data_IF_545292500475
#
_entry.id   IF_545292500475
#
_cell.length_a   1.000
_cell.length_b   1.000
_cell.length_c   1.000
_cell.angle_alpha   90.00
_cell.angle_beta   90.00
_cell.angle_gamma   90.00
#
_symmetry.space_group_name_H-M   'P 1'
#
loop_
_entity.id
_entity.type
_entity.pdbx_description
1 polymer ?
#
# COMPACT_ATOMS: atom_id res chain seq x y z
N UNK A 1 -4.60 4.42 39.67
CA UNK A 1 -3.14 4.46 38.90
C UNK A 1 -4.07 2.89 37.82
N UNK A 2 -3.47 2.45 36.85
CA UNK A 2 -4.02 1.37 36.45
C UNK A 2 -2.93 1.21 34.90
N UNK A 3 -2.58 0.00 35.10
CA UNK A 3 -1.60 -0.11 34.20
C UNK A 3 -2.64 -1.64 33.48
N UNK A 4 -2.10 -1.62 32.29
CA UNK A 4 -2.39 -3.17 31.54
C UNK A 4 -2.17 -3.67 30.17
N UNK A 5 -1.91 -4.74 29.61
CA UNK A 5 -1.61 -4.93 28.79
C UNK A 5 -2.71 -5.38 27.70
N UNK A 6 -2.64 -5.27 26.57
CA UNK A 6 -3.39 -5.45 25.51
C UNK A 6 -3.12 -6.46 24.36
N UNK A 7 -3.02 -7.57 24.09
CA UNK A 7 -2.33 -8.62 22.72
C UNK A 7 -3.79 -8.70 21.65
N UNK A 8 -4.03 -8.64 20.64
CA UNK A 8 -4.74 -9.07 19.60
C UNK A 8 -4.35 -9.64 18.38
N UNK A 9 -4.46 -11.02 18.02
CA UNK A 9 -3.70 -11.37 17.20
C UNK A 9 -5.36 -12.13 16.04
N UNK A 10 -5.64 -11.55 15.04
CA UNK A 10 -6.35 -11.89 13.83
C UNK A 10 -5.96 -12.37 12.81
N UNK A 11 -6.13 -13.62 12.06
CA UNK A 11 -6.16 -14.69 11.09
C UNK A 11 -7.38 -14.70 9.78
N UNK A 12 -6.78 -14.93 8.60
CA UNK A 12 -7.73 -15.30 7.76
C UNK A 12 -8.75 -14.03 8.11
N UNK A 13 -8.33 -12.75 7.87
CA UNK A 13 -9.05 -11.35 7.66
C UNK A 13 -9.21 -11.62 6.46
N UNK A 14 -10.34 -10.60 5.41
CA UNK A 14 -10.62 -10.55 4.64
C UNK A 14 -9.25 -9.20 4.13
N UNK A 15 -9.20 -9.35 2.74
CA UNK A 15 -8.22 -8.59 2.05
C UNK A 15 -8.20 -8.88 0.74
N UNK A 16 -7.87 -8.27 -0.32
CA UNK A 16 -8.26 -8.14 -1.75
C UNK A 16 -6.69 -8.91 -2.26
N UNK A 17 -6.93 -9.26 -4.05
CA UNK A 17 -5.50 -9.62 -4.68
C UNK A 17 -6.17 -9.51 -6.30
N UNK A 18 -4.81 -9.10 -6.83
CA UNK A 18 -5.58 -9.35 -8.24
C UNK A 18 -5.09 -10.58 -8.75
N UNK A 19 -6.37 -11.41 -9.12
CA UNK A 19 -6.42 -12.88 -9.48
C UNK A 19 -5.53 -13.03 -10.86
N UNK A 20 -5.49 -11.98 -11.98
CA UNK A 20 -5.54 -12.17 -13.34
C UNK A 20 -4.38 -10.49 -13.37
N UNK A 21 -3.32 -10.23 -12.67
CA UNK A 21 -2.60 -9.54 -12.90
C UNK A 21 -1.60 -9.64 -14.46
N UNK A 22 -1.18 -8.83 -14.63
CA UNK A 22 0.05 -9.16 -15.59
C UNK A 22 1.20 -9.58 -15.35
N UNK A 23 1.91 -10.58 -16.53
CA UNK A 23 3.04 -10.80 -16.28
C UNK A 23 4.07 -9.87 -16.63
N UNK A 24 5.23 -10.02 -15.72
CA UNK A 24 5.83 -9.18 -16.29
C UNK A 24 7.05 -9.90 -17.72
N UNK A 25 7.64 -11.05 -17.29
CA UNK A 25 8.23 -11.98 -18.14
C UNK A 25 7.97 -12.17 -19.32
N UNK A 26 6.58 -12.20 -19.88
CA UNK A 26 6.25 -11.73 -21.35
C UNK A 26 6.38 -10.43 -21.66
N UNK A 27 6.29 -9.31 -21.41
CA UNK A 27 6.72 -8.24 -21.52
C UNK A 27 8.02 -8.19 -21.92
N UNK A 28 9.25 -8.47 -20.83
CA UNK A 28 9.85 -8.50 -20.70
C UNK A 28 11.08 -8.84 -21.74
N UNK A 29 10.65 -10.46 -22.01
CA UNK A 29 10.50 -11.20 -23.70
C UNK A 29 10.42 -9.85 -24.97
N UNK A 30 9.30 -9.63 -25.20
CA UNK A 30 8.50 -8.76 -25.95
C UNK A 30 9.46 -8.12 -26.71
N UNK A 31 10.00 -6.98 -25.33
CA UNK A 31 11.12 -5.74 -25.22
C UNK A 31 12.01 -6.45 -25.98
N UNK A 32 13.19 -7.74 -25.73
CA UNK A 32 14.13 -8.11 -26.09
C UNK A 32 14.18 -8.43 -27.22
N UNK A 33 12.52 -8.77 -27.72
CA UNK A 33 12.81 -9.58 -29.51
C UNK A 33 12.23 -8.38 -30.30
N UNK A 34 11.64 -7.19 -29.72
CA UNK A 34 11.52 -5.77 -30.34
C UNK A 34 12.97 -5.13 -30.69
N UNK A 35 13.84 -5.15 -29.68
CA UNK A 35 15.46 -4.88 -29.73
C UNK A 35 15.93 -5.83 -30.63
N UNK A 36 15.93 -7.07 -30.64
CA UNK A 36 16.17 -8.04 -31.71
C UNK A 36 16.19 -8.06 -33.26
N UNK A 37 14.76 -7.62 -33.23
CA UNK A 37 13.90 -7.77 -34.23
C UNK A 37 13.89 -6.02 -35.24
N UNK A 38 13.84 -5.14 -34.64
CA UNK A 38 13.73 -3.81 -35.16
C UNK A 38 12.32 -3.82 -34.81
N UNK A 39 11.30 -4.74 -34.99
CA UNK A 39 9.92 -4.18 -35.04
C UNK A 39 9.21 -3.75 -33.40
N UNK A 40 9.14 -2.49 -33.60
CA UNK A 40 8.71 -1.33 -32.31
C UNK A 40 7.05 -1.86 -32.00
N UNK A 41 6.69 -2.41 -32.51
CA UNK A 41 4.90 -2.75 -32.91
C UNK A 41 5.49 -4.23 -31.68
N UNK A 42 6.38 -4.80 -31.46
CA UNK A 42 6.27 -5.69 -29.97
C UNK A 42 7.17 -4.98 -28.54
N UNK A 43 7.15 -3.52 -28.98
CA UNK A 43 7.75 -2.84 -27.62
C UNK A 43 6.41 -2.91 -26.71
N UNK A 44 6.67 -3.16 -25.53
CA UNK A 44 5.99 -3.65 -24.11
C UNK A 44 6.39 -3.05 -23.24
N UNK A 45 5.19 -2.26 -22.37
CA UNK A 45 5.87 -1.49 -21.47
C UNK A 45 4.84 -1.24 -20.17
N UNK A 46 4.76 -0.05 -19.18
CA UNK A 46 4.01 -0.34 -18.19
C UNK A 46 2.59 0.04 -19.31
N UNK A 47 1.50 -0.06 -18.27
CA UNK A 47 -0.07 -0.38 -18.31
C UNK A 47 -0.41 -0.88 -20.30
N UNK A 48 0.91 -2.06 -20.26
CA UNK A 48 0.52 -2.69 -21.63
C UNK A 48 -0.04 -4.18 -21.66
N UNK A 49 -0.23 -4.18 -20.04
CA UNK A 49 -0.59 -5.79 -20.05
C UNK A 49 -2.03 -6.41 -20.81
N UNK A 50 -2.71 -5.53 -21.23
CA UNK A 50 -3.77 -5.77 -21.91
C UNK A 50 -3.35 -5.27 -23.82
N UNK A 51 -2.26 -4.95 -24.37
CA UNK A 51 -2.70 -4.80 -25.13
C UNK A 51 -2.43 -5.78 -26.20
N UNK A 52 -2.06 -6.00 -27.62
CA UNK A 52 -2.67 -6.92 -28.19
C UNK A 52 -1.08 -7.13 -29.12
N UNK A 53 -0.23 -7.96 -29.17
CA UNK A 53 0.70 -8.26 -30.12
C UNK A 53 0.55 -9.10 -31.00
N UNK A 54 1.62 -9.11 -32.52
CA UNK A 54 1.75 -10.03 -33.35
C UNK A 54 2.93 -10.22 -33.88
N UNK A 55 3.62 -11.16 -33.53
CA UNK A 55 4.70 -11.51 -33.91
C UNK A 55 4.56 -12.44 -35.75
N UNK A 56 5.20 -12.68 -36.29
CA UNK A 56 5.56 -12.56 -37.78
C UNK A 56 6.13 -14.20 -37.67
N UNK A 57 5.65 -15.05 -38.69
CA UNK A 57 6.84 -16.04 -38.81
C UNK A 57 8.23 -15.77 -39.25
N UNK A 58 8.90 -16.87 -38.72
CA UNK A 58 9.93 -16.25 -38.30
C UNK A 58 11.05 -15.03 -37.60
N UNK A 59 10.16 -14.46 -36.96
CA UNK A 59 10.67 -13.13 -36.38
C UNK A 59 11.56 -13.67 -34.98
N UNK A 60 11.56 -15.00 -34.52
CA UNK A 60 11.78 -14.97 -33.11
C UNK A 60 12.64 -15.70 -33.75
N UNK A 61 14.04 -15.41 -33.24
CA UNK A 61 15.78 -15.60 -33.78
C UNK A 61 15.76 -16.80 -32.90
N UNK A 62 16.54 -17.97 -33.91
CA UNK A 62 17.37 -18.96 -33.07
C UNK A 62 17.95 -18.98 -31.54
N UNK A 63 17.34 -19.65 -31.08
CA UNK A 63 17.88 -19.39 -29.27
C UNK A 63 17.25 -18.62 -28.72
N UNK A 64 16.28 -17.78 -28.86
CA UNK A 64 15.70 -17.59 -28.09
C UNK A 64 13.80 -17.92 -27.61
N UNK A 65 13.74 -17.61 -26.65
CA UNK A 65 12.47 -18.07 -26.28
C UNK A 65 11.39 -17.07 -25.57
N UNK A 66 10.31 -17.06 -26.07
CA UNK A 66 9.14 -16.05 -25.61
C UNK A 66 8.35 -16.77 -24.20
N UNK A 67 8.29 -16.28 -23.69
CA UNK A 67 7.67 -17.05 -21.96
C UNK A 67 5.89 -16.35 -21.88
N UNK A 68 4.97 -16.90 -22.91
CA UNK A 68 3.90 -16.35 -22.60
C UNK A 68 3.26 -17.44 -21.38
N UNK A 69 1.87 -16.59 -20.94
CA UNK A 69 1.21 -17.02 -19.76
C UNK A 69 0.85 -18.82 -19.77
N UNK A 70 1.11 -18.91 -21.25
CA UNK A 70 -0.37 -20.37 -21.75
C UNK A 70 1.12 -20.87 -22.17
N UNK A 71 2.62 -21.21 -21.88
CA UNK A 71 3.71 -21.72 -22.44
C UNK A 71 5.02 -21.11 -23.21
N UNK A 72 6.15 -21.58 -23.17
CA UNK A 72 7.28 -20.66 -23.93
C UNK A 72 6.93 -21.00 -25.85
N UNK A 73 7.06 -20.27 -26.08
CA UNK A 73 7.50 -20.00 -27.73
C UNK A 73 8.63 -20.33 -28.20
N UNK A 74 9.55 -20.97 -29.00
CA UNK A 74 10.67 -20.56 -29.29
C UNK A 74 10.84 -20.67 -31.03
N UNK A 75 9.33 -20.50 -31.93
CA UNK A 75 10.06 -20.19 -33.15
C UNK A 75 8.58 -20.21 -33.55
N UNK A 76 7.93 -19.51 -34.62
CA UNK A 76 6.94 -19.67 -35.65
C UNK A 76 7.60 -19.40 -37.28
N UNK A 77 7.98 -21.37 -37.28
CA UNK A 77 8.45 -21.73 -38.56
C UNK A 77 7.77 -22.43 -39.53
N UNK A 78 7.58 -22.51 -40.17
CA UNK A 78 6.89 -23.58 -41.56
C UNK A 78 5.80 -22.98 -42.64
N UNK A 79 6.41 -23.64 -44.05
CA UNK A 79 5.42 -23.35 -45.25
C UNK A 79 3.76 -22.67 -44.99
N UNK A 80 3.64 -23.02 -43.49
CA UNK A 80 2.28 -22.54 -43.53
C UNK A 80 1.69 -21.89 -42.05
N UNK A 81 3.29 -21.98 -41.79
CA UNK A 81 3.22 -20.42 -40.61
C UNK A 81 2.20 -19.44 -40.55
N UNK A 82 1.45 -19.40 -39.29
CA UNK A 82 0.44 -18.30 -38.82
C UNK A 82 0.90 -17.04 -38.18
N UNK A 83 0.88 -15.99 -38.66
CA UNK A 83 1.32 -15.25 -37.01
C UNK A 83 0.86 -15.66 -36.12
N UNK A 84 1.53 -15.29 -34.69
CA UNK A 84 0.74 -15.41 -33.57
C UNK A 84 0.45 -13.97 -33.18
N UNK A 85 -1.00 -14.23 -32.47
CA UNK A 85 -1.20 -13.17 -31.78
C UNK A 85 -1.47 -13.48 -30.77
N UNK A 86 -0.98 -12.72 -29.79
CA UNK A 86 -0.88 -12.38 -28.25
C UNK A 86 -1.97 -11.18 -28.03
N UNK A 87 -3.31 -11.58 -27.31
CA UNK A 87 -4.19 -10.84 -26.47
C UNK A 87 -4.22 -10.82 -24.97
N UNK A 88 -3.36 -9.57 -25.14
CA UNK A 88 -3.21 -9.71 -23.42
C UNK A 88 -1.87 -10.40 -22.78
N UNK A 89 -1.43 -9.94 -21.78
CA UNK A 89 -0.14 -10.56 -20.81
C UNK A 89 -0.10 -11.03 -19.58
N UNK A 90 -1.84 -11.30 -19.01
CA UNK A 90 -2.54 -11.68 -18.17
C UNK A 90 -2.56 -12.92 -18.21
N UNK A 91 -2.66 -13.42 -17.00
CA UNK A 91 -2.46 -15.09 -17.12
C UNK A 91 -3.63 -15.96 -17.21
N UNK A 92 -4.58 -14.54 -17.29
CA UNK A 92 -6.65 -15.42 -17.61
C UNK A 92 -6.79 -14.29 -18.70
N UNK A 93 -5.77 -13.64 -19.46
CA UNK A 93 -6.71 -12.92 -20.63
C UNK A 93 -7.18 -13.48 -21.95
N UNK A 94 -6.90 -14.82 -22.35
CA UNK A 94 -7.35 -15.65 -23.09
C UNK A 94 -7.36 -17.39 -22.81
N UNK A 95 -8.02 -17.69 -21.60
CA UNK A 95 -7.72 -18.95 -20.86
C UNK A 95 -7.71 -19.96 -22.41
N UNK A 96 -8.83 -20.10 -23.16
CA UNK A 96 -8.95 -20.91 -24.78
C UNK A 96 -8.45 -20.36 -25.66
N UNK A 97 -7.53 -19.89 -25.57
CA UNK A 97 -7.17 -19.52 -26.70
C UNK A 97 -5.84 -20.13 -27.32
N UNK A 98 -5.55 -20.34 -28.38
CA UNK A 98 -4.21 -21.11 -28.84
C UNK A 98 -3.50 -20.28 -29.43
N UNK A 99 -2.82 -19.34 -29.00
CA UNK A 99 -1.73 -18.44 -30.63
C UNK A 99 -1.46 -18.62 -31.27
N UNK A 100 -0.80 -20.20 -31.57
CA UNK A 100 -0.01 -21.06 -32.22
C UNK A 100 -1.04 -21.26 -33.73
N UNK A 101 -2.36 -21.55 -33.41
CA UNK A 101 -3.77 -22.03 -34.33
C UNK A 101 -4.56 -20.97 -34.66
N UNK A 102 -5.21 -19.90 -33.91
CA UNK A 102 -5.67 -18.56 -33.94
C UNK A 102 -7.15 -19.57 -33.14
N UNK A 103 -7.17 -20.80 -32.33
CA UNK A 103 -8.18 -21.31 -31.90
C UNK A 103 -8.67 -20.71 -30.69
N UNK A 104 -10.54 -20.28 -30.58
CA UNK A 104 -10.41 -19.77 -29.20
C UNK A 104 -9.94 -18.62 -29.11
N UNK A 105 -8.76 -17.99 -29.81
CA UNK A 105 -8.83 -16.64 -29.70
C UNK A 105 -10.14 -15.29 -29.87
N UNK A 106 -10.04 -14.57 -28.89
CA UNK A 106 -11.17 -13.14 -28.98
C UNK A 106 -10.66 -12.76 -30.67
N UNK A 107 -11.91 -12.37 -31.37
CA UNK A 107 -11.49 -11.83 -32.89
C UNK A 107 -11.24 -10.75 -32.81
N UNK A 108 -11.71 -9.84 -32.00
CA UNK A 108 -11.16 -8.12 -31.78
C UNK A 108 -9.89 -7.94 -31.69
N UNK A 109 -9.11 -9.23 -30.61
CA UNK A 109 -7.87 -8.47 -30.13
C UNK A 109 -8.03 -8.13 -29.01
N UNK A 110 -9.01 -8.24 -28.45
CA UNK A 110 -9.10 -7.50 -27.02
C UNK A 110 -9.21 -8.44 -25.66
N UNK A 111 -8.53 -8.61 -24.86
CA UNK A 111 -8.32 -10.00 -23.65
C UNK A 111 -9.91 -10.08 -23.36
N UNK A 112 -10.45 -10.91 -23.38
CA UNK A 112 -11.65 -11.71 -22.24
C UNK A 112 -11.60 -11.18 -20.90
N UNK A 113 -10.63 -10.96 -19.89
CA UNK A 113 -10.33 -10.76 -18.53
C UNK A 113 -9.19 -9.39 -18.53
N UNK A 114 -9.44 -8.48 -18.34
CA UNK A 114 -8.61 -7.31 -17.74
C UNK A 114 -8.40 -7.56 -16.21
N UNK A 115 -8.19 -7.10 -15.32
CA UNK A 115 -7.57 -7.61 -13.60
C UNK A 115 -8.94 -8.41 -13.21
N UNK A 116 -9.06 -9.14 -12.26
CA UNK A 116 -9.68 -9.91 -11.33
C UNK A 116 -10.10 -9.33 -10.56
N UNK A 117 -10.64 -8.84 -9.60
CA UNK A 117 -10.58 -8.59 -8.14
C UNK A 117 -11.15 -9.85 -7.61
N UNK A 118 -10.05 -10.12 -6.27
CA UNK A 118 -11.04 -10.99 -5.38
C UNK A 118 -10.78 -11.01 -4.03
N UNK A 119 -11.29 -11.03 -3.53
CA UNK A 119 -11.86 -10.91 -1.98
C UNK A 119 -11.63 -12.51 -1.13
N UNK A 120 -10.19 -12.48 -0.19
CA UNK A 120 -9.89 -13.62 0.16
C UNK A 120 -9.96 -13.97 1.69
N UNK A 121 -9.98 -14.95 2.29
CA UNK A 121 -9.80 -14.70 3.77
C UNK A 121 -8.18 -15.20 4.01
N UNK A 122 -7.32 -14.08 3.12
CA UNK A 122 -6.22 -14.43 3.41
C UNK A 122 -5.09 -13.37 4.59
N UNK A 123 -5.69 -12.35 4.57
CA UNK A 123 -5.25 -11.16 5.60
C UNK A 123 -4.91 -11.54 7.17
N UNK A 124 -3.80 -10.85 7.68
CA UNK A 124 -3.73 -11.37 9.23
C UNK A 124 -3.36 -9.69 10.00
N UNK A 125 -3.31 -9.80 11.15
CA UNK A 125 -2.73 -8.47 12.03
C UNK A 125 -2.75 -9.03 13.40
N UNK A 126 -1.84 -7.92 13.98
CA UNK A 126 -1.18 -8.22 15.05
C UNK A 126 -1.12 -7.01 16.07
N UNK A 127 -1.92 -6.68 17.44
CA UNK A 127 -2.03 -5.54 17.56
C UNK A 127 -1.92 -6.06 18.89
N UNK A 128 -0.41 -4.74 19.56
CA UNK A 128 -0.05 -5.05 21.08
C UNK A 128 0.02 -3.87 21.73
N UNK A 129 -0.73 -3.56 23.09
CA UNK A 129 -0.27 -2.12 23.81
C UNK A 129 -0.23 -2.09 25.65
N UNK A 130 0.73 -1.67 25.52
CA UNK A 130 0.46 -1.38 26.84
C UNK A 130 -0.25 0.31 27.25
N UNK A 131 -1.21 0.11 28.28
CA UNK A 131 -1.92 0.94 28.61
C UNK A 131 -1.87 1.06 30.25
N UNK A 132 -1.95 2.86 30.22
CA UNK A 132 -1.60 3.38 31.52
C UNK A 132 -2.84 4.31 31.68
N UNK A 133 -3.57 4.24 32.75
CA UNK A 133 -4.13 5.07 33.45
C UNK A 133 -4.30 5.97 34.89
N UNK A 134 -4.38 6.99 35.01
CA UNK A 134 -4.35 7.33 36.59
C UNK A 134 -5.69 8.15 36.49
N UNK A 135 -6.27 7.97 37.44
CA UNK A 135 -7.57 9.48 37.91
C UNK A 135 -7.49 9.76 39.32
N UNK A 136 -7.53 11.26 39.23
CA UNK A 136 -8.01 11.72 40.72
C UNK A 136 -9.26 12.36 40.84
N UNK A 137 -9.91 11.38 41.74
CA UNK A 137 -11.54 11.64 42.02
C UNK A 137 -11.03 13.65 42.38
N UNK A 138 -12.44 14.39 42.51
CA UNK A 138 -12.43 15.86 43.09
C UNK A 138 -11.60 16.16 44.19
N UNK A 139 -10.54 16.48 44.72
CA UNK A 139 -10.32 16.91 45.84
C UNK A 139 -9.51 18.38 45.72
N UNK A 140 -9.93 19.23 46.99
CA UNK A 140 -8.88 20.43 46.80
C UNK A 140 -8.87 21.19 45.78
N UNK A 141 -9.90 21.24 44.80
CA UNK A 141 -10.35 21.71 43.89
C UNK A 141 -9.75 21.59 42.64
N UNK A 142 -9.19 20.09 42.47
CA UNK A 142 -8.95 19.42 41.28
C UNK A 142 -9.48 18.15 41.04
N UNK A 143 -9.80 17.56 39.71
CA UNK A 143 -9.90 16.12 39.46
C UNK A 143 -9.09 16.30 38.09
N UNK A 144 -8.64 15.24 37.75
CA UNK A 144 -8.25 14.94 36.15
C UNK A 144 -8.10 13.32 36.23
N UNK A 145 -8.55 13.01 35.07
CA UNK A 145 -8.22 12.06 34.36
C UNK A 145 -7.00 11.61 33.33
N UNK A 146 -5.97 11.17 33.26
CA UNK A 146 -5.06 10.58 32.38
C UNK A 146 -4.64 9.09 31.57
N UNK A 147 -4.89 9.48 30.77
CA UNK A 147 -4.95 8.17 29.94
C UNK A 147 -3.53 8.66 28.81
N UNK A 148 -2.56 6.85 28.89
CA UNK A 148 -1.68 6.97 28.08
C UNK A 148 -1.50 5.63 27.19
N UNK A 149 -1.48 5.46 26.30
CA UNK A 149 -1.54 4.27 25.00
C UNK A 149 0.02 4.23 24.51
N UNK A 150 1.04 3.07 24.58
CA UNK A 150 1.72 2.81 23.69
C UNK A 150 1.26 1.68 23.05
N UNK A 151 1.25 2.02 21.54
CA UNK A 151 0.87 0.70 20.80
C UNK A 151 1.37 0.23 19.06
N UNK A 152 1.83 -0.94 18.91
CA UNK A 152 1.86 -1.40 17.67
C UNK A 152 0.72 -2.31 16.76
N UNK A 153 0.46 -1.58 16.06
CA UNK A 153 -0.67 -2.69 14.77
C UNK A 153 0.22 -2.86 13.81
N UNK A 154 0.39 -3.86 13.23
CA UNK A 154 0.94 -4.74 11.45
C UNK A 154 -0.36 -5.42 11.33
N UNK A 155 -0.35 -5.11 10.19
CA UNK A 155 -0.99 -6.06 9.09
C UNK A 155 -0.43 -6.23 8.07
N UNK A 156 -1.63 -7.24 7.10
CA UNK A 156 -1.33 -7.54 5.75
C UNK A 156 -1.66 -6.49 4.85
N UNK A 157 -3.37 -6.04 5.23
CA UNK A 157 -4.38 -5.08 4.91
C UNK A 157 -4.77 -4.41 5.58
N UNK A 158 -4.67 -2.75 5.65
CA UNK A 158 -4.88 -1.96 6.30
C UNK A 158 -6.98 -1.94 6.20
N UNK A 159 -7.24 -2.21 5.12
CA UNK A 159 -8.72 -1.99 4.93
C UNK A 159 -8.84 -3.07 3.63
N UNK A 160 -10.24 -3.59 3.38
CA UNK A 160 -10.26 -4.85 2.21
C UNK A 160 -9.91 -4.02 1.10
N UNK A 161 -9.72 -2.73 0.77
CA UNK A 161 -9.50 -1.82 -0.95
C UNK A 161 -8.02 -2.00 -0.72
N UNK A 162 -7.29 -2.64 0.24
CA UNK A 162 -5.82 -2.75 0.17
C UNK A 162 -5.83 -3.71 -0.52
N UNK A 163 -4.96 -3.78 -1.77
CA UNK A 163 -4.38 -4.71 -2.42
C UNK A 163 -3.12 -5.18 -1.99
N UNK A 164 -3.23 -6.76 -2.09
CA UNK A 164 -1.97 -7.43 -1.40
C UNK A 164 -1.33 -7.81 -2.70
N UNK A 165 0.16 -7.70 -2.89
CA UNK A 165 1.14 -7.92 -3.54
C UNK A 165 0.75 -9.72 -4.31
N UNK A 166 0.14 -9.77 -5.24
CA UNK A 166 -0.46 -11.04 -5.74
C UNK A 166 0.87 -12.07 -5.80
N UNK A 167 1.92 -11.72 -6.02
CA UNK A 167 2.94 -12.45 -6.41
C UNK A 167 3.57 -13.35 -5.04
N UNK A 168 3.13 -12.66 -3.75
CA UNK A 168 3.90 -12.81 -2.29
C UNK A 168 2.92 -11.69 -1.15
N UNK A 169 1.77 -12.53 -0.75
CA UNK A 169 0.83 -11.56 0.11
C UNK A 169 1.40 -11.22 1.89
N UNK A 170 3.17 -12.22 2.04
CA UNK A 170 3.64 -11.49 3.04
C UNK A 170 4.47 -10.28 2.86
N UNK A 171 4.53 -10.06 1.91
CA UNK A 171 5.20 -8.77 1.55
C UNK A 171 4.74 -7.31 1.74
N UNK A 172 3.33 -7.56 1.62
CA UNK A 172 2.28 -6.80 1.92
C UNK A 172 2.47 -6.24 3.35
N UNK A 173 2.82 -7.49 4.53
CA UNK A 173 2.91 -7.01 5.47
C UNK A 173 3.66 -5.86 6.09
N UNK A 174 3.22 -5.00 6.69
CA UNK A 174 3.90 -3.72 7.33
C UNK A 174 3.01 -2.82 8.67
N UNK A 175 3.62 -1.99 8.94
CA UNK A 175 2.38 -1.03 9.85
C UNK A 175 1.34 -0.68 9.57
N UNK A 176 0.08 -1.14 10.53
CA UNK A 176 -1.39 -0.38 10.18
C UNK A 176 -1.59 1.48 9.85
N UNK A 177 -2.07 1.67 8.78
CA UNK A 177 -2.45 3.00 8.10
C UNK A 177 -3.07 3.64 9.84
N UNK A 178 -3.82 3.18 10.58
CA UNK A 178 -4.14 3.01 11.83
C UNK A 178 -3.01 3.01 12.88
N UNK A 179 -2.10 2.79 12.76
CA UNK A 179 -1.30 2.60 14.06
C UNK A 179 -0.70 3.94 14.26
N UNK A 180 -1.46 4.00 15.68
CA UNK A 180 -1.10 5.59 16.35
C UNK A 180 0.06 4.75 17.65
N UNK A 181 1.46 4.79 17.43
CA UNK A 181 2.28 4.81 17.96
C UNK A 181 2.43 5.16 19.49
N UNK A 182 1.82 6.25 20.15
CA UNK A 182 1.65 7.01 21.39
C UNK A 182 0.53 7.82 20.91
N UNK A 183 -0.41 7.67 22.41
CA UNK A 183 -1.57 8.29 22.14
C UNK A 183 -1.33 9.01 23.57
N UNK A 184 -1.53 9.97 24.24
CA UNK A 184 -1.83 10.43 25.67
C UNK A 184 -3.05 11.40 25.71
N UNK A 185 -3.93 11.43 26.39
CA UNK A 185 -5.72 12.29 27.06
C UNK A 185 -5.34 12.35 28.45
N UNK A 186 -5.26 13.59 28.56
CA UNK A 186 -5.51 14.46 29.86
C UNK A 186 -6.70 15.40 29.82
N UNK A 187 -7.55 15.04 30.78
CA UNK A 187 -8.72 15.68 31.14
C UNK A 187 -8.83 15.96 32.53
N UNK A 188 -8.91 17.64 32.87
CA UNK A 188 -8.78 18.05 34.13
C UNK A 188 -9.95 19.11 34.02
N UNK A 189 -10.52 19.47 35.41
CA UNK A 189 -11.36 20.55 35.69
C UNK A 189 -10.69 20.79 37.38
N UNK A 190 -10.75 22.32 37.25
CA UNK A 190 -9.63 22.72 38.50
C UNK A 190 -10.43 23.85 38.61
N UNK A 191 -10.93 23.88 40.28
CA UNK A 191 -11.89 25.12 40.93
C UNK A 191 -11.21 26.00 41.19
N UNK A 192 -10.63 26.80 41.54
CA UNK A 192 -9.61 27.83 41.86
C UNK A 192 -10.14 28.09 43.33
N UNK A 193 -9.15 28.53 44.25
CA UNK A 193 -9.56 28.70 46.05
C UNK A 193 -10.55 29.96 45.99
N UNK A 194 -10.87 29.94 47.02
CA UNK A 194 -12.46 31.06 47.40
C UNK A 194 -11.13 31.92 48.33
N UNK A 195 -10.72 32.98 47.54
CA UNK A 195 -10.27 34.27 48.16
C UNK A 195 -10.79 34.80 49.14
N UNK A 196 -10.69 35.12 50.85
CA UNK A 196 -11.55 35.92 51.25
C UNK A 196 -12.06 37.42 51.46
N UNK A 197 -12.47 37.74 49.76
CA UNK A 197 -11.85 38.70 49.15
C UNK A 197 -13.58 39.53 49.72
N UNK A 198 -13.34 41.05 49.70
CA UNK A 198 -15.16 41.70 49.65
C UNK A 198 -15.23 42.27 48.97
N UNK A 199 -16.78 42.71 48.64
CA UNK A 199 -16.94 43.68 47.53
C UNK A 199 -16.62 43.07 45.97
N UNK A 200 -16.12 43.59 44.94
CA UNK A 200 -16.09 44.56 43.57
C UNK A 200 -14.88 43.14 43.52
N UNK A 201 -13.64 43.06 43.93
CA UNK A 201 -12.80 42.01 43.86
C UNK A 201 -13.14 40.73 44.03
N UNK A 202 -13.98 40.33 45.26
CA UNK A 202 -14.49 39.27 45.48
C UNK A 202 -15.45 38.25 44.28
N UNK A 203 -15.80 38.95 43.26
CA UNK A 203 -17.03 39.42 42.07
C UNK A 203 -16.31 38.71 40.96
N UNK A 204 -14.67 39.32 40.85
CA UNK A 204 -14.05 39.46 39.74
C UNK A 204 -13.13 38.59 39.97
N UNK A 205 -12.27 37.61 41.16
CA UNK A 205 -11.89 37.10 41.63
C UNK A 205 -12.07 35.73 42.23
N UNK A 206 -13.17 35.64 42.63
CA UNK A 206 -13.77 34.09 43.14
C UNK A 206 -14.74 33.26 41.87
N UNK A 207 -14.49 32.37 41.93
CA UNK A 207 -15.64 31.14 41.10
C UNK A 207 -15.43 30.80 40.15
N UNK A 208 -14.15 31.49 39.62
CA UNK A 208 -13.32 30.63 38.44
C UNK A 208 -13.17 28.94 38.53
N UNK A 209 -13.52 28.58 37.55
CA UNK A 209 -13.14 27.09 37.27
C UNK A 209 -12.39 26.97 36.04
N UNK A 210 -11.20 26.38 35.42
CA UNK A 210 -10.33 25.84 34.44
C UNK A 210 -10.46 24.40 34.43
N UNK A 211 -11.16 24.34 32.89
CA UNK A 211 -11.73 22.77 32.60
C UNK A 211 -11.20 22.37 30.64
N UNK A 212 -10.51 21.47 30.57
CA UNK A 212 -9.58 21.22 29.16
C UNK A 212 -9.37 20.14 28.94
N UNK A 213 -9.63 19.57 27.78
CA UNK A 213 -8.90 17.56 27.48
C UNK A 213 -7.79 18.32 26.29
N UNK A 214 -6.92 17.32 26.82
CA UNK A 214 -5.16 18.10 25.64
C UNK A 214 -5.13 16.57 25.02
N UNK A 215 -5.09 16.46 24.12
CA UNK A 215 -4.51 15.12 23.15
C UNK A 215 -3.27 15.18 22.72
N UNK A 216 -2.53 14.26 22.90
CA UNK A 216 -0.99 14.05 22.24
C UNK A 216 -1.52 12.72 21.57
N UNK A 217 -0.83 12.99 19.93
CA UNK A 217 -1.08 11.72 19.51
C UNK A 217 0.60 11.42 18.48
N UNK A 218 1.01 10.72 18.52
CA UNK A 218 2.02 10.23 16.77
C UNK A 218 1.31 9.92 15.59
N UNK A 219 1.96 10.58 14.98
CA UNK A 219 1.38 10.46 13.54
C UNK A 219 0.67 9.07 13.03
N UNK A 220 -0.19 8.64 12.46
CA UNK A 220 -0.60 7.49 11.35
C UNK A 220 0.81 7.40 10.38
N UNK A 221 1.10 5.90 9.98
CA UNK A 221 2.04 5.47 8.98
C UNK A 221 1.07 5.94 7.45
N UNK A 222 2.02 6.42 6.53
CA UNK A 222 2.02 6.79 5.26
C UNK A 222 2.01 5.53 4.14
N UNK A 223 0.89 5.47 3.48
CA UNK A 223 1.07 4.60 2.57
C UNK A 223 1.93 5.16 1.10
N UNK A 224 3.10 4.28 1.21
CA UNK A 224 3.81 4.53 -0.43
C UNK A 224 3.41 3.44 -1.27
N UNK A 225 3.08 4.24 -2.27
CA UNK A 225 3.34 3.57 -3.46
C UNK A 225 3.68 4.28 -4.79
N UNK A 226 4.19 3.27 -6.12
CA UNK A 226 4.32 3.69 -7.42
C UNK A 226 3.42 3.52 -8.24
N UNK A 227 2.89 4.60 -9.11
CA UNK A 227 2.19 4.70 -10.23
C UNK A 227 2.59 4.32 -11.57
N UNK A 228 3.75 4.18 -11.68
CA UNK A 228 4.55 3.74 -13.22
C UNK A 228 4.06 2.52 -13.59
N UNK A 229 3.83 2.00 -13.08
CA UNK A 229 3.86 0.52 -13.24
C UNK A 229 5.49 -0.10 -14.03
N UNK A 230 6.15 0.07 -13.34
CA UNK A 230 6.96 -0.38 -13.92
C UNK A 230 7.20 -2.32 -13.18
N UNK A 231 6.67 -2.34 -12.80
CA UNK A 231 6.46 -3.57 -11.96
C UNK A 231 5.40 -4.87 -13.58
N UNK A 232 4.81 -4.06 -14.51
CA UNK A 232 4.41 -4.82 -15.28
C UNK A 232 3.04 -5.12 -15.38
N UNK A 233 2.76 -5.08 -13.87
CA UNK A 233 1.16 -6.04 -13.70
C UNK A 233 -0.37 -5.16 -13.88
N UNK A 234 -0.08 -3.84 -14.52
CA UNK A 234 -1.26 -3.02 -14.93
C UNK A 234 -2.47 -3.61 -13.75
N UNK A 235 -2.05 -3.40 -12.39
CA UNK A 235 -2.75 -3.59 -11.54
C UNK A 235 -3.80 -2.42 -11.52
N UNK A 236 -4.90 -2.35 -12.00
CA UNK A 236 -5.45 -1.17 -12.24
C UNK A 236 -6.86 -0.61 -10.72
N UNK A 237 -7.02 -1.46 -10.05
CA UNK A 237 -7.79 -1.48 -8.54
C UNK A 237 -7.29 -1.30 -7.51
N UNK A 238 -7.85 -0.08 -7.13
CA UNK A 238 -7.49 0.81 -5.76
C UNK A 238 -6.45 1.19 -5.08
N UNK A 239 -5.28 0.70 -5.68
CA UNK A 239 -3.89 1.12 -5.46
C UNK A 239 -2.81 0.36 -6.32
N UNK A 240 -2.10 1.04 -6.95
CA UNK A 240 -1.08 -0.16 -7.89
C UNK A 240 -0.66 -1.10 -6.92
N UNK A 241 -0.07 -2.47 -7.11
CA UNK A 241 0.52 -3.04 -5.90
C UNK A 241 1.65 -2.72 -6.53
N UNK A 242 2.42 -1.74 -6.76
CA UNK A 242 3.40 -0.75 -7.02
C UNK A 242 4.48 -0.23 -6.17
N UNK A 243 5.40 -1.00 -5.83
CA UNK A 243 6.09 -0.58 -4.45
C UNK A 243 7.35 0.18 -5.22
N UNK A 244 7.65 1.21 -4.70
CA UNK A 244 9.33 1.71 -5.11
C UNK A 244 10.46 1.20 -4.31
N UNK A 245 11.56 1.38 -4.78
CA UNK A 245 12.94 0.65 -4.23
C UNK A 245 12.99 2.23 -3.12
N UNK A 246 13.25 1.53 -1.54
CA UNK A 246 13.53 2.10 -0.50
C UNK A 246 15.45 2.00 -0.67
N UNK A 247 15.68 3.19 -1.00
CA UNK A 247 17.20 3.20 -1.37
C UNK A 247 18.31 3.53 -0.07
N UNK A 248 17.88 4.61 0.69
CA UNK A 248 18.49 4.81 1.80
C UNK A 248 17.47 5.22 3.15
N UNK A 249 17.92 4.92 4.50
CA UNK A 249 16.93 5.46 5.87
C UNK A 249 15.92 6.57 5.65
N UNK A 250 14.49 5.95 5.98
CA UNK A 250 13.68 7.18 6.48
C UNK A 250 14.38 8.03 7.34
N UNK A 251 14.31 9.22 7.46
CA UNK A 251 14.48 10.24 8.08
C UNK A 251 13.74 11.05 8.44
N UNK A 252 12.63 11.21 9.51
CA UNK A 252 11.73 12.74 9.57
C UNK A 252 12.64 13.50 9.65
N UNK A 253 11.22 14.78 8.85
CA UNK A 253 12.24 16.03 8.54
C UNK A 253 11.11 16.92 9.39
N UNK A 254 11.14 18.51 9.80
CA UNK A 254 10.08 18.97 10.49
C UNK A 254 9.39 19.17 9.95
N UNK A 255 8.13 18.81 10.02
CA UNK A 255 6.52 18.69 9.32
C UNK A 255 6.12 19.87 9.63
N UNK A 256 6.08 21.05 10.41
CA UNK A 256 5.72 22.19 10.87
C UNK A 256 6.67 23.19 9.81
N UNK A 257 7.72 23.04 8.93
CA UNK A 257 7.71 23.85 8.22
C UNK A 257 7.53 23.50 6.81
N UNK A 258 6.57 24.31 6.23
CA UNK A 258 5.79 24.64 4.77
C UNK A 258 6.49 24.33 3.73
N UNK A 259 7.25 24.51 4.17
CA UNK A 259 8.81 24.77 3.01
C UNK A 259 9.80 23.15 2.30
N UNK A 260 9.46 22.24 3.91
CA UNK A 260 9.90 20.74 4.19
C UNK A 260 9.31 19.70 3.94
N UNK A 261 9.70 19.24 3.08
CA UNK A 261 8.75 17.43 3.04
C UNK A 261 8.79 16.58 4.68
N UNK A 262 8.15 16.34 4.55
CA UNK A 262 7.21 15.12 6.48
C UNK A 262 8.62 14.03 6.23
N UNK A 263 9.43 13.60 5.36
CA UNK A 263 10.42 13.11 5.24
C UNK A 263 11.28 13.19 4.04
N UNK A 264 12.67 12.47 4.48
CA UNK A 264 13.35 12.39 2.54
C UNK A 264 12.86 11.68 2.30
N UNK A 265 11.80 12.62 1.00
CA UNK A 265 11.42 11.36 -0.28
C UNK A 265 12.29 11.12 -1.16
N UNK A 266 13.76 11.38 -1.24
CA UNK A 266 14.75 10.95 -2.01
C UNK A 266 15.25 9.78 -1.85
N UNK A 267 14.66 9.38 -0.42
CA UNK A 267 15.00 7.62 0.21
C UNK A 267 13.94 6.65 -0.41
N UNK A 268 13.48 7.20 -1.54
CA UNK A 268 12.09 6.14 -2.66
C UNK A 268 13.03 6.56 -4.09
N UNK A 269 13.04 5.55 -4.71
CA UNK A 269 13.35 5.40 -5.82
C UNK A 269 12.72 4.74 -6.90
N UNK A 270 12.12 4.92 -8.15
CA UNK A 270 11.37 3.89 -9.14
C UNK A 270 11.88 2.34 -8.82
N UNK A 271 11.33 1.59 -8.71
CA UNK A 271 11.30 -0.24 -8.83
C UNK A 271 11.98 -0.47 -9.88
N UNK A 272 12.64 -1.65 -10.13
CA UNK A 272 13.27 -2.26 -11.66
C UNK A 272 12.04 -2.84 -12.04
N UNK A 273 12.18 -2.45 -13.62
CA UNK A 273 11.35 -2.67 -14.45
C UNK A 273 10.75 -4.45 -14.44
N UNK A 274 9.63 -4.84 -14.41
CA UNK A 274 9.23 -5.90 -14.09
C UNK A 274 9.14 -6.89 -12.88
N UNK A 275 9.69 -6.09 -11.93
CA UNK A 275 9.33 -6.35 -10.43
C UNK A 275 8.70 -5.49 -9.54
N UNK A 276 8.31 -5.74 -8.58
CA UNK A 276 7.96 -4.81 -7.43
C UNK A 276 9.18 -4.53 -6.30
N UNK A 277 9.26 -2.96 -6.23
CA UNK A 277 9.73 -2.82 -5.12
C UNK A 277 10.01 -3.05 -4.17
N UNK A 278 10.99 -2.50 -3.43
CA UNK A 278 12.05 -3.29 -1.55
C UNK A 278 10.79 -2.19 -0.60
N UNK A 279 10.39 -1.39 -0.96
CA UNK A 279 9.75 -0.25 0.22
C UNK A 279 8.56 -0.96 1.35
N UNK A 280 8.29 -0.84 2.41
CA UNK A 280 7.23 -0.97 2.89
C UNK A 280 5.97 -0.71 2.02
N UNK A 281 4.86 -1.38 2.23
CA UNK A 281 3.26 -0.67 1.63
C UNK A 281 3.29 0.74 2.81
N UNK A 282 3.63 0.36 4.01
CA UNK A 282 3.44 1.64 4.69
C UNK A 282 4.83 2.37 5.73
N UNK A 283 5.09 3.02 5.39
CA UNK A 283 6.40 4.00 6.63
C UNK A 283 5.68 4.78 7.85
N UNK A 284 6.34 5.10 8.55
CA UNK A 284 5.86 5.41 9.95
C UNK A 284 6.77 7.18 9.95
N UNK A 285 6.19 7.73 10.21
CA UNK A 285 5.22 8.37 10.76
C UNK A 285 4.77 9.90 9.98
N UNK A 286 3.20 9.85 9.72
CA UNK A 286 3.08 11.23 9.49
C UNK A 286 3.12 12.16 10.14
N UNK A 287 2.33 13.64 9.88
CA UNK A 287 2.05 14.56 11.16
C UNK A 287 1.16 13.68 12.63
N UNK A 288 1.61 14.24 13.64
CA UNK A 288 1.18 13.71 14.84
C UNK A 288 -0.46 14.82 15.19
N UNK A 289 -1.07 14.83 16.26
CA UNK A 289 -2.16 15.41 16.92
C UNK A 289 -1.50 15.67 18.28
N UNK A 290 -1.56 17.42 17.92
CA UNK A 290 -1.61 18.14 19.52
C UNK A 290 -2.77 18.87 19.76
N UNK A 291 -3.48 18.64 20.76
CA UNK A 291 -4.44 19.11 20.05
C UNK A 291 -4.18 20.11 22.02
N UNK A 292 -4.87 21.53 22.45
CA UNK A 292 -4.99 21.75 23.21
C UNK A 292 -5.92 22.31 23.89
#
# INVERSE_FOLDING_TARGET
>A
LQVGYVGTQAHRLLASHDLNYGQAQPCLDLNQLSNLTGDASLACGPFSADSAYTIQPGEIPAGFTLHLPYGPVSSVTGPNANPITLVGLRKYSSPNCNPLTGAGCPPDGVPVFASIFAEDTIGNSNYNSLQISAEKRFSHGLQFQAAYTFSKSIDDASSFESELNPLNFRASRALSLFDARQRFVFSYFYQFPHYGLHGFADKVLNGWQASGILTFQSGFPIFITSSDDLELMNSVFFTSAGEPDQVAPLHRLNPRNPLHEAFNIAAFQPGPVGAIGNSSRSVCCGPGINNL
#
